data_IF_312660589513
#
_entry.id   IF_312660589513
#
_cell.length_a   1.000
_cell.length_b   1.000
_cell.length_c   1.000
_cell.angle_alpha   90.00
_cell.angle_beta   90.00
_cell.angle_gamma   90.00
#
_symmetry.space_group_name_H-M   'P 1'
#
loop_
_entity.id
_entity.type
_entity.pdbx_description
1 polymer ?
#
# COMPACT_ATOMS: atom_id res chain seq x y z
N UNK A 1 2.85 4.82 20.61
CA UNK A 1 3.89 3.83 20.55
C UNK A 1 3.13 2.54 19.55
N UNK A 2 2.02 2.26 19.30
CA UNK A 2 1.01 1.33 18.81
C UNK A 2 0.66 1.18 17.57
N UNK A 3 1.23 2.33 16.52
CA UNK A 3 1.02 2.39 15.38
C UNK A 3 1.81 1.83 14.43
N UNK A 4 3.18 1.94 14.34
CA UNK A 4 3.90 0.52 14.12
C UNK A 4 4.11 -0.89 13.94
N UNK A 5 3.52 -1.47 15.67
CA UNK A 5 3.04 -2.24 15.64
C UNK A 5 1.94 -2.86 15.04
N UNK A 6 0.85 -2.17 14.80
CA UNK A 6 -0.31 -2.10 13.91
C UNK A 6 -0.16 -2.55 12.74
N UNK A 7 1.04 -1.40 11.86
CA UNK A 7 1.17 -1.25 10.49
C UNK A 7 1.87 -2.88 10.34
N UNK A 8 2.77 -3.10 11.01
CA UNK A 8 3.64 -4.90 10.98
C UNK A 8 3.06 -5.84 11.25
N UNK A 9 2.16 -6.15 11.93
CA UNK A 9 0.69 -6.87 12.00
C UNK A 9 0.02 -6.87 10.70
N UNK A 10 -0.52 -5.73 10.41
CA UNK A 10 -1.25 -5.62 9.21
C UNK A 10 -0.64 -5.74 7.70
N UNK A 11 0.85 -5.67 7.77
CA UNK A 11 1.23 -5.57 6.75
C UNK A 11 1.79 -7.19 6.33
N UNK A 12 2.29 -7.67 7.49
CA UNK A 12 2.85 -9.37 7.52
C UNK A 12 1.21 -10.44 7.75
N UNK A 13 -0.29 -9.78 8.14
CA UNK A 13 -0.99 -10.38 7.56
C UNK A 13 -1.49 -10.34 5.88
N UNK A 14 -1.55 -9.21 5.38
CA UNK A 14 -1.69 -9.21 4.38
C UNK A 14 -0.83 -9.78 3.06
N UNK A 15 0.21 -9.84 3.62
CA UNK A 15 0.95 -10.89 3.02
C UNK A 15 1.03 -12.09 3.12
N UNK A 16 0.85 -12.91 4.16
CA UNK A 16 0.35 -14.05 4.55
C UNK A 16 -0.61 -14.46 3.65
N UNK A 17 -2.11 -13.65 3.77
CA UNK A 17 -3.16 -14.14 3.38
C UNK A 17 -3.19 -14.08 1.75
N UNK A 18 -2.45 -13.05 1.55
CA UNK A 18 -2.29 -12.79 -0.25
C UNK A 18 -1.69 -14.20 -0.71
N UNK A 19 -0.46 -14.78 0.40
CA UNK A 19 0.14 -15.94 -0.76
C UNK A 19 -0.59 -16.90 0.23
N UNK A 20 -1.30 -17.19 0.47
CA UNK A 20 -1.87 -18.51 1.08
C UNK A 20 -3.67 -18.58 0.07
N UNK A 21 -4.01 -17.34 -0.57
CA UNK A 21 -5.76 -17.54 -0.73
C UNK A 21 -5.27 -16.50 -2.50
N UNK A 22 -3.95 -16.33 -2.52
CA UNK A 22 -4.10 -14.74 -3.80
C UNK A 22 -4.97 -14.17 -3.96
N UNK A 23 -6.03 -13.44 -2.59
CA UNK A 23 -7.15 -13.16 -2.72
C UNK A 23 -7.22 -12.35 -1.46
N UNK A 24 -6.82 -11.28 -1.11
CA UNK A 24 -7.71 -10.07 -0.19
C UNK A 24 -8.63 -10.30 0.39
N UNK A 25 -9.08 -10.44 1.49
CA UNK A 25 -11.02 -10.09 1.51
C UNK A 25 -11.08 -8.83 1.97
N UNK A 26 -12.24 -8.29 1.01
CA UNK A 26 -12.96 -6.86 1.75
C UNK A 26 -12.75 -6.27 3.12
N UNK A 27 -13.74 -7.44 3.97
CA UNK A 27 -13.72 -7.68 5.27
C UNK A 27 -12.09 -6.85 5.80
N UNK A 28 -11.24 -7.84 5.86
CA UNK A 28 -10.16 -7.06 6.61
C UNK A 28 -9.45 -5.57 5.90
N UNK A 29 -9.34 -5.42 5.04
CA UNK A 29 -9.18 -3.48 4.61
C UNK A 29 -10.50 -2.92 5.22
N UNK A 30 -11.51 -3.09 5.33
CA UNK A 30 -12.81 -2.61 6.24
C UNK A 30 -12.22 -2.28 7.49
N UNK A 31 -11.92 -3.50 8.30
CA UNK A 31 -11.60 -3.60 9.60
C UNK A 31 -10.22 -2.81 9.80
N UNK A 32 -9.29 -2.64 8.70
CA UNK A 32 -7.97 -1.86 8.92
C UNK A 32 -8.77 -0.21 8.73
N UNK A 33 -9.58 -0.03 8.17
CA UNK A 33 -10.06 1.20 7.71
C UNK A 33 -10.66 1.69 9.34
N UNK A 34 -11.36 0.88 9.97
CA UNK A 34 -12.19 1.03 11.04
C UNK A 34 -10.75 0.88 12.40
N UNK A 35 -10.59 0.27 12.18
CA UNK A 35 -8.91 0.51 13.61
C UNK A 35 -8.22 1.82 13.25
N UNK A 36 -7.58 2.19 12.24
CA UNK A 36 -7.43 3.21 11.75
C UNK A 36 -8.14 4.49 12.40
N UNK A 37 -9.24 4.75 12.36
CA UNK A 37 -10.29 6.34 12.13
C UNK A 37 -9.99 6.67 13.81
N UNK A 38 -10.23 5.97 14.06
CA UNK A 38 -9.76 7.00 16.28
C UNK A 38 -8.23 7.80 15.63
N UNK A 39 -7.28 7.90 14.74
CA UNK A 39 -6.16 8.37 15.04
C UNK A 39 -6.05 8.78 13.30
N UNK A 40 -6.89 9.63 12.77
CA UNK A 40 -6.94 10.03 11.51
C UNK A 40 -6.81 11.34 11.94
N UNK A 41 -5.86 12.13 11.21
CA UNK A 41 -5.42 13.38 11.10
C UNK A 41 -5.86 14.02 9.89
N UNK A 42 -6.42 15.12 9.48
CA UNK A 42 -6.67 16.13 8.51
C UNK A 42 -5.14 16.02 7.46
N UNK A 43 -4.15 15.63 7.49
CA UNK A 43 -2.49 15.40 6.89
C UNK A 43 -2.38 13.80 6.19
N UNK A 44 -3.49 13.18 7.05
CA UNK A 44 -3.67 11.44 6.32
C UNK A 44 -5.09 11.64 5.35
N UNK A 45 -6.08 12.44 5.97
CA UNK A 45 -7.23 12.74 4.58
C UNK A 45 -6.33 13.09 3.63
N UNK A 46 -5.55 13.65 3.30
CA UNK A 46 -5.10 14.88 2.24
C UNK A 46 -3.96 13.41 1.83
N UNK A 47 -3.16 12.74 2.44
CA UNK A 47 -1.98 11.72 2.00
C UNK A 47 -3.25 10.38 1.29
N UNK A 48 -4.32 9.85 1.92
CA UNK A 48 -5.22 8.94 1.63
C UNK A 48 -6.21 9.74 0.23
N UNK A 49 -6.25 10.96 0.05
CA UNK A 49 -6.84 10.99 -1.15
C UNK A 49 -6.08 11.29 -2.40
N UNK A 50 -4.38 11.30 -2.19
CA UNK A 50 -3.61 11.37 -3.45
C UNK A 50 -3.27 9.66 -3.25
N UNK A 51 -2.62 8.94 -2.36
CA UNK A 51 -2.65 7.35 -3.13
C UNK A 51 -4.28 7.15 -3.64
N UNK A 52 -5.27 7.43 -3.43
CA UNK A 52 -6.24 6.92 -4.37
C UNK A 52 -6.53 7.34 -5.11
N UNK A 53 -5.98 8.45 -5.85
CA UNK A 53 -6.04 9.10 -6.88
C UNK A 53 -4.52 8.83 -7.70
N UNK A 54 -4.02 8.00 -7.33
CA UNK A 54 -2.78 7.37 -8.20
C UNK A 54 -2.68 5.85 -8.06
N UNK A 55 -3.70 5.66 -6.96
CA UNK A 55 -4.09 4.00 -7.56
C UNK A 55 -5.03 3.92 -8.79
N UNK A 56 -5.97 4.87 -8.67
CA UNK A 56 -7.47 4.88 -9.53
C UNK A 56 -6.56 4.83 -11.03
N UNK A 57 -5.79 6.37 -11.09
CA UNK A 57 -4.76 6.63 -12.21
C UNK A 57 -3.85 5.13 -12.68
N UNK A 58 -3.35 4.23 -11.76
CA UNK A 58 -2.76 3.02 -12.27
C UNK A 58 -3.40 1.98 -13.18
N UNK A 59 -4.93 1.81 -12.05
CA UNK A 59 -5.61 0.95 -12.49
C UNK A 59 -6.10 1.19 -13.66
N UNK A 60 -6.05 2.52 -14.17
CA UNK A 60 -6.83 3.01 -15.44
C UNK A 60 -5.71 2.41 -17.07
N UNK A 61 -4.17 1.81 -16.32
CA UNK A 61 -3.24 1.64 -17.24
C UNK A 61 -3.51 0.00 -17.46
N UNK A 62 -3.71 -0.11 -18.05
CA UNK A 62 -4.02 -1.85 -18.84
C UNK A 62 -2.74 -2.66 -18.46
N UNK A 63 -1.52 -1.85 -19.16
CA UNK A 63 -0.65 -2.88 -18.83
C UNK A 63 0.13 -3.66 -17.50
N UNK A 64 -0.32 -2.59 -16.39
CA UNK A 64 0.15 -2.80 -15.13
C UNK A 64 -0.57 -4.13 -14.82
N UNK A 65 -1.71 -4.69 -15.22
CA UNK A 65 -2.86 -5.84 -14.40
C UNK A 65 -2.55 -5.52 -13.18
N UNK A 66 -2.99 -4.99 -12.58
CA UNK A 66 -3.34 -4.34 -11.09
C UNK A 66 -4.64 -4.88 -10.57
N UNK A 67 -4.70 -5.16 -9.32
CA UNK A 67 -5.79 -6.25 -8.65
C UNK A 67 -6.94 -5.32 -8.45
N UNK A 68 -8.05 -4.86 -8.28
CA UNK A 68 -8.89 -4.71 -7.74
C UNK A 68 -8.66 -4.45 -6.39
N UNK A 69 -8.31 -5.12 -6.04
CA UNK A 69 -8.04 -5.55 -4.35
C UNK A 69 -6.42 -4.30 -4.03
N UNK A 70 -5.78 -4.04 -4.83
CA UNK A 70 -4.14 -3.38 -4.51
C UNK A 70 -4.63 -1.92 -4.75
N UNK A 71 -5.89 -1.95 -5.58
CA UNK A 71 -6.50 -0.27 -5.49
C UNK A 71 -6.95 0.12 -4.38
N UNK A 72 -7.45 -0.66 -3.30
CA UNK A 72 -8.15 -0.65 -1.59
C UNK A 72 -7.26 -0.96 -1.14
N UNK A 73 -6.10 -1.07 -1.18
CA UNK A 73 -5.01 -0.88 -0.22
C UNK A 73 -4.09 0.06 -0.19
N UNK A 74 -4.00 0.19 -1.25
CA UNK A 74 -2.56 1.06 -1.80
C UNK A 74 -2.96 2.79 -0.80
N UNK A 75 -4.46 3.33 -0.37
CA UNK A 75 -4.49 4.52 0.33
C UNK A 75 -4.82 3.99 1.23
N UNK A 76 -5.14 3.05 1.95
CA UNK A 76 -4.63 2.81 3.07
C UNK A 76 -3.11 3.24 3.41
N UNK A 77 -2.07 3.04 2.75
CA UNK A 77 -0.68 3.42 3.41
C UNK A 77 -0.80 4.93 3.58
N UNK A 78 -1.51 5.43 3.17
CA UNK A 78 -1.90 7.39 3.18
C UNK A 78 -2.55 7.78 4.34
N UNK A 79 -3.12 6.90 5.22
CA UNK A 79 -4.13 6.85 6.35
C UNK A 79 -2.71 6.31 7.81
N UNK A 80 -2.06 6.46 7.75
CA UNK A 80 -0.75 5.84 8.33
C UNK A 80 -0.27 7.28 8.71
N UNK A 81 -0.45 8.03 9.67
CA UNK A 81 0.32 9.17 10.16
C UNK A 81 2.06 8.82 10.25
N UNK A 82 2.39 8.26 10.28
CA UNK A 82 3.91 7.73 10.47
C UNK A 82 4.86 7.90 9.64
N UNK A 83 4.07 8.11 8.61
CA UNK A 83 4.61 8.61 6.78
C UNK A 83 4.31 10.15 6.26
N UNK A 84 5.64 10.57 5.78
CA UNK A 84 5.67 11.87 5.17
C UNK A 84 4.68 11.42 4.02
N UNK A 85 4.14 12.57 3.73
CA UNK A 85 3.41 12.43 2.42
C UNK A 85 4.36 12.29 0.83
N UNK A 86 5.44 13.34 1.22
CA UNK A 86 6.73 12.95 0.31
C UNK A 86 6.76 11.78 0.09
N UNK A 87 7.49 11.06 0.81
CA UNK A 87 7.90 9.91 0.19
C UNK A 87 7.64 8.77 0.71
N UNK A 88 5.70 9.05 1.05
CA UNK A 88 4.93 8.12 0.04
C UNK A 88 4.79 8.20 -1.22
N UNK A 89 4.89 9.34 -1.74
CA UNK A 89 4.90 9.82 -3.24
C UNK A 89 5.81 9.09 -3.83
N UNK A 90 6.85 9.43 -3.10
CA UNK A 90 8.34 8.37 -4.15
C UNK A 90 8.20 7.32 -3.80
N UNK A 91 7.92 6.60 -2.91
CA UNK A 91 8.49 4.63 -2.84
C UNK A 91 6.86 4.34 -3.44
N UNK A 92 5.89 5.06 -4.06
CA UNK A 92 4.68 4.88 -5.04
C UNK A 92 5.19 4.48 -6.36
N UNK A 93 5.98 5.70 -6.79
CA UNK A 93 6.36 5.82 -8.28
C UNK A 93 7.70 5.21 -8.20
N UNK A 94 8.39 4.94 -7.05
CA UNK A 94 9.48 3.80 -7.48
C UNK A 94 9.54 2.18 -7.52
N UNK A 95 8.11 1.80 -6.75
CA UNK A 95 7.95 0.80 -6.76
C UNK A 95 7.39 0.49 -8.38
N UNK A 96 6.24 1.70 -8.43
CA UNK A 96 5.52 1.41 -9.76
C UNK A 96 6.77 1.77 -10.84
N UNK A 97 7.68 2.52 -10.87
CA UNK A 97 8.82 2.06 -12.13
C UNK A 97 9.19 0.76 -12.10
N UNK A 98 9.52 -0.05 -10.65
CA UNK A 98 9.77 -1.27 -10.68
C UNK A 98 8.92 -2.12 -11.14
N UNK A 99 7.57 -2.06 -11.37
CA UNK A 99 6.34 -3.21 -11.40
C UNK A 99 6.14 -2.72 -12.54
N UNK A 100 6.49 -1.86 -13.34
CA UNK A 100 6.54 -1.49 -15.48
C UNK A 100 7.62 -2.49 -15.27
N UNK A 101 8.71 -2.07 -15.23
CA UNK A 101 9.85 -2.68 -15.70
C UNK A 101 9.66 -4.48 -15.89
N UNK A 102 8.83 -4.85 -14.90
CA UNK A 102 8.91 -6.15 -14.56
C UNK A 102 7.57 -7.35 -15.13
N UNK A 103 6.46 -5.97 -15.57
CA UNK A 103 5.56 -6.59 -15.83
C UNK A 103 5.66 -6.56 -17.68
N UNK A 104 6.57 -5.45 -17.88
CA UNK A 104 6.75 -5.38 -19.45
C UNK A 104 7.52 -6.71 -19.91
N UNK A 105 8.29 -7.30 -18.82
CA UNK A 105 8.75 -8.82 -19.22
C UNK A 105 8.59 -10.29 -18.47
N UNK A 106 7.08 -10.23 -17.99
CA UNK A 106 6.35 -11.55 -18.05
C UNK A 106 5.44 -11.21 -18.56
N UNK A 107 4.58 -12.46 -19.01
CA UNK A 107 3.11 -12.21 -20.10
C UNK A 107 1.99 -12.77 -18.94
N UNK A 108 1.55 -12.95 -17.61
CA UNK A 108 0.89 -13.98 -17.11
C UNK A 108 1.11 -13.56 -15.62
N UNK A 109 1.56 -12.96 -14.73
CA UNK A 109 1.12 -13.05 -13.51
C UNK A 109 0.69 -11.47 -12.66
N UNK A 110 -0.69 -11.32 -11.84
CA UNK A 110 -0.96 -10.37 -11.35
C UNK A 110 -0.30 -10.35 -10.24
N UNK A 111 0.72 -9.11 -10.49
CA UNK A 111 1.63 -9.23 -9.38
C UNK A 111 0.79 -8.45 -8.05
N UNK A 112 0.88 -8.97 -6.92
CA UNK A 112 0.82 -8.17 -5.44
C UNK A 112 1.22 -7.37 -5.28
N UNK A 113 0.45 -5.94 -5.83
CA UNK A 113 1.51 -4.84 -5.63
C UNK A 113 1.92 -3.97 -4.61
N UNK A 114 0.39 -4.13 -3.99
CA UNK A 114 -0.13 -3.45 -2.22
C UNK A 114 0.48 -4.59 -1.06
N UNK A 115 0.73 -5.80 -0.72
CA UNK A 115 1.14 -6.02 0.25
C UNK A 115 2.93 -6.19 0.20
N UNK A 116 3.04 -5.85 -1.58
CA UNK A 116 4.61 -5.68 -1.55
C UNK A 116 5.44 -4.67 -1.10
N UNK A 117 4.42 -3.53 -1.43
CA UNK A 117 4.45 -1.83 -0.94
C UNK A 117 4.18 -1.28 0.33
N UNK A 118 3.35 -2.70 1.27
CA UNK A 118 3.11 -2.46 2.74
C UNK A 118 4.90 -3.24 3.53
N UNK A 119 5.34 -3.74 2.86
CA UNK A 119 6.34 -4.89 3.20
C UNK A 119 7.55 -3.98 2.74
N UNK A 120 7.46 -2.95 1.81
CA UNK A 120 8.81 -2.48 1.31
C UNK A 120 8.63 -0.86 2.44
N UNK A 121 7.57 -0.13 2.50
CA UNK A 121 7.39 0.64 3.64
C UNK A 121 7.37 0.53 4.60
N UNK A 122 7.07 -0.77 5.35
CA UNK A 122 7.81 -1.57 6.76
C UNK A 122 8.84 -1.37 6.94
N UNK A 123 10.21 -1.92 5.65
CA UNK A 123 11.19 -2.24 5.73
C UNK A 123 11.58 -0.47 5.90
N UNK A 124 11.53 0.54 4.84
CA UNK A 124 12.16 1.88 4.64
C UNK A 124 11.76 2.27 6.17
N UNK A 125 10.56 2.18 6.60
CA UNK A 125 10.36 3.00 8.03
C UNK A 125 11.28 2.29 9.30
N UNK A 126 11.46 1.36 9.49
CA UNK A 126 12.93 0.29 10.23
C UNK A 126 14.14 0.83 9.89
N UNK A 127 14.17 0.91 8.60
CA UNK A 127 15.45 1.51 8.09
C UNK A 127 15.72 3.12 8.08
N UNK A 128 14.70 3.85 8.72
CA UNK A 128 14.81 5.17 9.08
C UNK A 128 14.51 6.15 7.54
N UNK A 129 14.29 5.78 6.74
CA UNK A 129 14.22 6.21 5.40
C UNK A 129 13.44 7.46 5.30
N UNK A 130 12.26 6.93 6.19
CA UNK A 130 10.47 7.70 6.46
C UNK A 130 10.97 8.81 7.37
N UNK A 131 12.10 8.43 8.29
CA UNK A 131 11.47 9.38 9.53
C UNK A 131 12.16 10.71 9.70
N UNK A 132 12.25 11.52 8.84
CA UNK A 132 12.04 13.11 8.70
C UNK A 132 11.28 13.94 7.70
#
# INVERSE_FOLDING_TARGET
MYLPWHFALFSILLSFIDLKTHRIPRQLIYLAYLSLFPIITLRNVIAFCVCFFVAHLLFAIPSLRLGYGDVRLIPLLGLYPTFNPSAIITLLISALAILSSFCKNRKSRLIPAAPALFLMTLIAHEFGFVLR
#
